data_IF_341802808163
#
_entry.id   IF_341802808163
#
_cell.length_a   1.000
_cell.length_b   1.000
_cell.length_c   1.000
_cell.angle_alpha   90.00
_cell.angle_beta   90.00
_cell.angle_gamma   90.00
#
_symmetry.space_group_name_H-M   'P 1'
#
loop_
_entity.id
_entity.type
_entity.pdbx_description
1 polymer ?
#
# COMPACT_ATOMS: atom_id res chain seq x y z
N UNK A 1 30.44 10.65 20.40
CA UNK A 1 29.66 10.32 18.86
C UNK A 1 28.52 11.05 18.82
N UNK A 2 28.17 11.54 17.71
CA UNK A 2 26.82 12.47 17.24
C UNK A 2 25.90 11.78 17.04
N UNK A 3 24.95 11.94 17.90
CA UNK A 3 23.42 11.38 17.73
C UNK A 3 22.56 11.95 16.19
N UNK A 4 22.13 11.15 15.61
CA UNK A 4 21.27 11.79 13.93
C UNK A 4 19.90 11.53 14.75
N UNK A 5 19.29 11.96 14.13
CA UNK A 5 18.01 12.28 13.93
C UNK A 5 17.37 11.66 12.56
N UNK A 6 16.04 10.58 12.88
CA UNK A 6 15.85 10.11 11.32
C UNK A 6 13.99 10.72 11.64
N UNK A 7 13.57 10.76 10.23
CA UNK A 7 12.01 11.36 10.48
C UNK A 7 11.39 9.95 8.77
N UNK A 8 10.54 9.50 9.02
CA UNK A 8 10.07 8.52 7.58
C UNK A 8 8.48 9.47 6.96
N UNK A 9 8.49 9.92 6.19
CA UNK A 9 7.39 10.75 5.56
C UNK A 9 7.02 9.72 4.56
N UNK A 10 5.39 9.13 4.58
CA UNK A 10 5.02 8.91 3.15
C UNK A 10 3.81 9.49 3.60
N UNK A 11 3.04 9.61 1.68
CA UNK A 11 2.04 10.32 1.59
C UNK A 11 1.48 11.15 2.56
N UNK A 12 2.66 12.66 3.00
CA UNK A 12 2.22 13.36 3.24
C UNK A 12 2.45 13.78 4.94
N UNK A 13 2.58 11.99 5.31
CA UNK A 13 2.38 12.14 6.68
C UNK A 13 3.82 11.26 7.33
N UNK A 14 4.49 11.48 8.52
CA UNK A 14 5.38 11.18 9.46
C UNK A 14 5.05 9.92 9.84
N UNK A 15 5.52 8.69 9.94
CA UNK A 15 5.00 7.13 9.66
C UNK A 15 6.01 6.71 10.88
N UNK A 16 7.03 7.42 10.52
CA UNK A 16 8.19 7.02 11.92
C UNK A 16 9.39 7.52 12.30
N UNK A 17 9.59 8.06 13.59
CA UNK A 17 10.65 8.91 13.97
C UNK A 17 11.75 8.12 14.69
N UNK A 18 13.10 8.82 14.58
CA UNK A 18 13.67 8.25 16.04
C UNK A 18 15.46 8.76 16.04
N UNK A 19 16.28 8.49 16.93
CA UNK A 19 17.56 8.75 16.76
C UNK A 19 18.05 7.52 17.15
N UNK A 20 19.61 7.87 16.22
CA UNK A 20 20.24 6.85 16.19
C UNK A 20 21.92 7.53 16.74
N UNK A 21 22.62 6.92 17.52
CA UNK A 21 24.10 7.01 17.47
C UNK A 21 24.98 6.54 16.90
N UNK A 22 24.44 5.95 15.82
CA UNK A 22 25.48 5.17 14.70
C UNK A 22 25.20 5.77 13.73
N UNK A 23 26.53 5.50 12.63
CA UNK A 23 26.62 6.05 11.65
C UNK A 23 26.14 4.77 10.60
N UNK A 24 25.35 4.02 10.44
CA UNK A 24 24.89 2.98 10.30
C UNK A 24 23.56 2.26 11.33
N UNK A 25 22.50 2.50 10.51
CA UNK A 25 21.29 2.27 11.24
C UNK A 25 20.42 1.36 10.33
N UNK A 26 19.51 0.51 10.54
CA UNK A 26 18.14 -0.59 10.43
C UNK A 26 17.11 -0.18 10.26
N UNK A 27 16.01 0.18 9.33
CA UNK A 27 14.93 0.52 9.09
C UNK A 27 14.31 -0.86 8.57
N UNK A 28 13.14 -1.15 9.29
CA UNK A 28 11.94 -2.03 9.31
C UNK A 28 10.81 -1.50 8.14
N UNK A 29 10.41 -1.65 7.06
CA UNK A 29 9.69 -0.73 5.88
C UNK A 29 8.20 -1.23 6.87
N UNK A 30 7.22 -0.77 7.15
CA UNK A 30 5.80 -0.98 6.96
C UNK A 30 4.89 -0.47 6.22
N UNK A 31 3.63 -1.06 5.93
CA UNK A 31 2.47 -0.88 4.94
C UNK A 31 2.16 0.78 5.01
N UNK A 32 2.49 1.19 5.84
CA UNK A 32 2.27 2.78 5.93
C UNK A 32 2.93 3.18 5.04
N UNK A 33 4.25 3.28 4.91
CA UNK A 33 5.65 3.35 4.52
C UNK A 33 5.00 3.49 2.51
N UNK A 34 4.51 2.56 1.88
CA UNK A 34 4.07 2.20 0.78
C UNK A 34 2.42 3.59 0.47
N UNK A 35 3.12 3.89 -0.99
CA UNK A 35 3.85 2.76 -2.30
C UNK A 35 5.31 3.86 -2.30
N UNK A 36 5.34 5.06 -1.57
CA UNK A 36 7.07 5.59 -1.36
C UNK A 36 7.41 6.28 -0.02
N UNK A 37 8.55 6.27 0.33
CA UNK A 37 9.09 6.18 2.00
C UNK A 37 9.97 7.79 1.53
N UNK A 38 9.89 8.73 1.57
CA UNK A 38 11.24 9.41 1.95
C UNK A 38 11.73 9.49 3.28
N UNK A 39 13.14 8.88 3.52
CA UNK A 39 13.83 8.78 4.75
C UNK A 39 14.58 10.24 4.61
N UNK A 40 14.31 11.25 5.80
CA UNK A 40 15.45 12.15 5.83
C UNK A 40 15.96 11.60 7.47
N UNK A 41 17.07 12.23 7.24
CA UNK A 41 18.57 11.82 8.25
C UNK A 41 19.07 13.28 8.53
N UNK A 42 19.01 13.61 9.87
CA UNK A 42 19.73 15.34 10.31
C UNK A 42 20.26 15.40 11.34
N UNK A 43 21.27 16.06 11.71
CA UNK A 43 21.82 16.55 13.30
C UNK A 43 22.27 17.71 13.09
N UNK A 44 22.28 18.25 14.53
CA UNK A 44 22.32 20.15 14.19
C UNK A 44 23.68 20.05 15.04
N UNK A 45 24.37 20.60 14.54
CA UNK A 45 25.91 21.10 15.12
C UNK A 45 25.99 21.93 16.16
N UNK A 46 27.26 21.49 16.75
CA UNK A 46 27.33 23.13 18.13
C UNK A 46 27.30 24.21 17.89
N UNK A 47 27.47 24.83 16.76
CA UNK A 47 26.83 25.58 15.92
C UNK A 47 25.25 26.53 16.21
N UNK A 48 24.69 25.46 15.94
CA UNK A 48 23.36 25.44 15.83
C UNK A 48 22.67 25.14 14.71
N UNK A 49 23.87 24.65 13.54
CA UNK A 49 23.45 24.59 11.73
C UNK A 49 22.61 23.37 11.72
N UNK A 50 22.03 23.59 10.67
CA UNK A 50 21.01 21.84 10.77
C UNK A 50 21.51 21.44 9.58
N UNK A 51 22.51 20.46 9.38
CA UNK A 51 22.84 19.54 8.32
C UNK A 51 21.58 18.45 8.23
N UNK A 52 21.78 18.37 6.79
CA UNK A 52 20.30 16.88 6.65
C UNK A 52 20.66 16.44 5.02
N UNK A 53 20.58 15.14 5.03
CA UNK A 53 20.34 14.64 3.82
C UNK A 53 19.20 13.94 3.62
N UNK A 54 18.52 13.17 2.54
CA UNK A 54 17.10 12.35 2.28
C UNK A 54 17.29 11.58 1.65
N UNK A 55 16.89 10.55 1.51
CA UNK A 55 16.64 8.95 0.26
C UNK A 55 15.40 8.83 0.06
N UNK A 56 15.19 8.43 -0.86
CA UNK A 56 13.62 8.33 -1.81
C UNK A 56 13.44 6.91 -2.03
N UNK A 57 12.73 6.01 -1.21
CA UNK A 57 12.41 4.57 -1.19
C UNK A 57 11.40 4.22 -1.76
N UNK A 58 10.88 3.23 -2.72
CA UNK A 58 10.03 2.73 -3.40
C UNK A 58 9.27 1.77 -2.37
N UNK A 59 8.07 1.43 -1.82
CA UNK A 59 7.38 0.28 -0.99
C UNK A 59 6.65 -0.64 -1.68
N UNK A 60 6.99 -1.61 -1.82
CA UNK A 60 5.68 -2.09 -2.38
C UNK A 60 4.47 -2.43 -1.34
N UNK A 61 3.24 -2.05 -2.09
CA UNK A 61 1.93 -1.93 -1.04
C UNK A 61 1.46 -3.23 -0.95
N UNK A 62 1.08 -3.77 -0.04
CA UNK A 62 0.37 -4.91 0.63
C UNK A 62 -0.94 -4.93 0.64
N UNK A 63 -1.71 -5.84 0.03
CA UNK A 63 -3.24 -5.56 0.32
C UNK A 63 -3.55 -6.53 1.41
N UNK A 64 -3.38 -6.06 3.02
CA UNK A 64 -3.83 -6.91 3.99
C UNK A 64 -5.28 -8.38 3.42
N UNK A 65 -5.73 -7.65 3.18
CA UNK A 65 -7.12 -8.22 3.24
C UNK A 65 -7.07 -9.29 1.88
N UNK A 66 -6.71 -10.93 2.63
CA UNK A 66 -6.48 -11.56 1.47
C UNK A 66 -7.78 -12.37 1.35
N UNK A 67 -8.63 -12.25 -0.19
CA UNK A 67 -9.62 -12.89 -0.47
C UNK A 67 -9.43 -14.28 -1.13
N UNK A 68 -10.46 -15.22 -0.94
CA UNK A 68 -10.14 -16.52 -1.37
C UNK A 68 -12.01 -16.45 -1.77
N UNK A 69 -12.26 -17.16 -3.45
CA UNK A 69 -13.48 -17.29 -3.58
C UNK A 69 -13.25 -18.25 -4.46
N UNK A 70 -15.06 -18.94 -3.99
CA UNK A 70 -14.89 -20.24 -4.94
C UNK A 70 -16.44 -20.56 -5.07
N UNK A 71 -17.03 -20.71 -6.05
CA UNK A 71 -18.30 -21.35 -6.50
C UNK A 71 -18.68 -22.47 -6.02
N UNK A 72 -19.74 -23.04 -5.93
CA UNK A 72 -20.51 -24.11 -6.05
C UNK A 72 -20.47 -25.32 -6.73
N UNK A 73 -20.30 -24.63 -8.25
CA UNK A 73 -20.18 -25.01 -9.79
C UNK A 73 -19.45 -24.70 -10.42
N UNK A 74 -19.00 -24.92 -11.11
CA UNK A 74 -18.30 -24.24 -12.67
C UNK A 74 -19.19 -23.52 -13.83
N UNK A 75 -20.04 -24.35 -13.69
CA UNK A 75 -21.15 -24.22 -15.05
C UNK A 75 -22.48 -24.66 -13.99
N UNK A 76 -23.66 -23.54 -14.63
CA UNK A 76 -24.90 -23.78 -14.07
C UNK A 76 -25.56 -23.50 -15.49
N UNK A 77 -26.62 -24.30 -15.38
CA UNK A 77 -28.32 -24.04 -16.39
C UNK A 77 -28.91 -22.66 -15.61
N UNK A 78 -29.57 -21.89 -16.91
CA UNK A 78 -30.29 -20.99 -16.38
C UNK A 78 -31.50 -21.36 -15.34
N UNK A 79 -31.74 -20.74 -14.56
CA UNK A 79 -32.44 -20.91 -12.96
C UNK A 79 -31.89 -22.15 -12.40
N UNK A 80 -30.79 -22.50 -12.26
CA UNK A 80 -30.26 -23.12 -11.43
C UNK A 80 -29.86 -22.46 -10.59
N UNK A 81 -29.73 -22.81 -9.10
CA UNK A 81 -28.77 -22.20 -7.89
C UNK A 81 -27.40 -22.85 -7.62
N UNK A 82 -26.68 -21.33 -7.27
CA UNK A 82 -25.25 -21.65 -7.32
C UNK A 82 -25.14 -21.00 -6.19
N UNK A 83 -23.74 -21.20 -5.47
CA UNK A 83 -23.41 -20.53 -4.41
C UNK A 83 -22.02 -20.34 -4.42
N UNK A 84 -21.72 -19.06 -4.03
CA UNK A 84 -20.56 -17.91 -3.72
C UNK A 84 -19.89 -17.94 -2.42
N UNK A 85 -18.87 -18.70 -2.25
CA UNK A 85 -17.75 -18.76 -0.92
C UNK A 85 -17.03 -17.74 -0.45
N UNK A 86 -17.23 -17.12 -0.04
CA UNK A 86 -15.88 -16.12 0.33
C UNK A 86 -15.18 -15.97 1.62
N UNK A 87 -13.83 -16.52 1.33
CA UNK A 87 -12.97 -16.30 2.89
C UNK A 87 -12.38 -15.28 2.37
N UNK A 88 -12.22 -14.63 3.68
CA UNK A 88 -11.34 -13.68 4.49
C UNK A 88 -10.12 -13.42 5.13
N UNK A 89 -9.17 -12.55 4.97
CA UNK A 89 -8.44 -13.00 6.11
C UNK A 89 -8.48 -12.00 7.60
N UNK A 90 -8.86 -10.55 7.24
CA UNK A 90 -9.34 -9.82 8.37
C UNK A 90 -10.76 -9.81 8.66
N UNK A 91 -11.50 -9.39 10.12
CA UNK A 91 -12.66 -9.76 10.61
C UNK A 91 -12.98 -8.08 10.28
N UNK A 92 -14.68 -7.56 10.01
CA UNK A 92 -15.14 -6.80 9.48
C UNK A 92 -14.74 -6.03 8.07
N UNK A 93 -14.09 -7.56 7.63
CA UNK A 93 -14.53 -7.06 5.76
C UNK A 93 -15.26 -6.51 5.04
N UNK A 94 -15.74 -5.97 4.06
CA UNK A 94 -16.77 -5.41 3.39
C UNK A 94 -16.66 -5.87 1.96
N UNK A 95 -17.07 -6.27 1.55
CA UNK A 95 -17.63 -7.05 0.18
C UNK A 95 -18.45 -6.34 -0.86
N UNK A 96 -17.73 -5.92 -1.54
CA UNK A 96 -18.94 -5.29 -2.61
C UNK A 96 -18.97 -6.36 -3.77
N UNK A 97 -20.01 -6.58 -4.30
CA UNK A 97 -20.09 -7.64 -5.49
C UNK A 97 -20.59 -7.06 -6.98
N UNK A 98 -19.98 -7.24 -7.63
CA UNK A 98 -20.70 -7.16 -9.63
C UNK A 98 -20.88 -8.22 -10.43
N UNK A 99 -22.02 -8.06 -10.39
CA UNK A 99 -21.69 -9.24 -11.54
C UNK A 99 -22.56 -8.87 -12.84
N UNK A 100 -21.73 -9.08 -13.32
CA UNK A 100 -21.41 -8.53 -15.03
C UNK A 100 -21.73 -9.87 -16.49
N UNK A 101 -22.93 -9.95 -17.23
CA UNK A 101 -22.72 -10.10 -18.14
C UNK A 101 -21.17 -10.07 -19.31
N UNK A 102 -20.54 -11.62 -19.79
CA UNK A 102 -19.71 -11.40 -20.70
C UNK A 102 -19.39 -10.58 -21.93
N UNK A 103 -21.07 -10.68 -22.25
CA UNK A 103 -20.98 -9.66 -23.78
C UNK A 103 -21.00 -8.32 -23.61
N UNK A 104 -20.91 -7.33 -22.20
CA UNK A 104 -20.31 -6.38 -21.79
C UNK A 104 -19.12 -6.08 -21.68
N UNK A 105 -18.40 -7.28 -21.64
CA UNK A 105 -16.98 -7.19 -21.53
C UNK A 105 -16.27 -6.26 -23.28
N UNK A 106 -17.10 -6.66 -24.16
CA UNK A 106 -17.07 -6.32 -25.34
C UNK A 106 -17.16 -4.48 -25.72
N UNK A 107 -17.80 -3.95 -25.15
CA UNK A 107 -18.48 -2.78 -25.39
C UNK A 107 -18.06 -1.56 -23.93
N UNK A 108 -16.75 -0.73 -24.47
CA UNK A 108 -16.35 0.18 -24.05
C UNK A 108 -14.72 0.19 -23.09
N UNK A 109 -14.16 1.11 -23.04
CA UNK A 109 -13.23 1.44 -22.12
C UNK A 109 -13.47 0.50 -20.88
N UNK A 110 -12.06 0.08 -20.31
CA UNK A 110 -12.05 -1.08 -18.98
C UNK A 110 -12.31 -0.23 -17.90
N UNK A 111 -13.06 -0.04 -17.11
CA UNK A 111 -13.36 0.48 -15.94
C UNK A 111 -13.22 -0.32 -14.93
N UNK A 112 -12.57 -1.50 -14.67
CA UNK A 112 -12.46 -2.33 -14.03
C UNK A 112 -11.53 -2.01 -13.07
N UNK A 113 -11.66 -2.17 -11.87
CA UNK A 113 -11.06 -1.83 -10.78
C UNK A 113 -10.27 -2.74 -10.27
N UNK A 114 -8.71 -2.62 -10.72
CA UNK A 114 -7.53 -3.89 -10.39
C UNK A 114 -6.29 -3.53 -9.35
N UNK A 115 -6.19 -4.44 -9.09
CA UNK A 115 -4.97 -3.95 -7.89
C UNK A 115 -3.92 -3.29 -8.38
N UNK A 116 -3.50 -3.48 -10.02
CA UNK A 116 -2.53 -2.69 -10.53
C UNK A 116 -3.06 -1.05 -10.62
N UNK A 117 -4.33 -1.48 -11.09
CA UNK A 117 -4.91 0.52 -11.18
C UNK A 117 -4.73 1.28 -9.69
N UNK A 118 -5.24 0.78 -8.65
CA UNK A 118 -5.55 0.84 -6.96
C UNK A 118 -3.72 1.18 -6.90
N UNK A 119 -2.65 0.26 -7.06
CA UNK A 119 -1.43 0.82 -6.48
C UNK A 119 -0.93 1.75 -7.80
N UNK A 120 -0.97 1.75 -8.83
CA UNK A 120 -0.66 3.18 -9.72
C UNK A 120 -1.35 4.17 -9.20
N UNK A 121 -2.69 4.83 -8.96
CA UNK A 121 -3.23 5.51 -8.45
C UNK A 121 -2.51 6.30 -6.72
N UNK A 122 -2.20 5.43 -6.17
CA UNK A 122 -1.71 5.19 -4.97
C UNK A 122 -0.18 5.94 -5.15
N UNK A 123 0.71 5.77 -6.21
CA UNK A 123 1.85 6.17 -6.33
C UNK A 123 1.85 7.82 -6.85
N UNK A 124 0.57 8.69 -7.40
CA UNK A 124 0.20 9.58 -8.05
C UNK A 124 0.61 10.75 -6.60
N UNK A 125 0.27 10.17 -5.42
CA UNK A 125 -0.32 10.77 -4.01
C UNK A 125 1.78 10.79 -3.69
N UNK A 126 2.64 10.57 -4.51
CA UNK A 126 4.25 10.60 -4.14
C UNK A 126 4.61 11.61 -4.63
N UNK A 127 4.22 13.27 -3.00
CA UNK A 127 4.93 14.74 -3.20
C UNK A 127 5.88 14.36 -2.19
N UNK A 128 7.13 14.86 -2.61
CA UNK A 128 8.44 14.93 -1.82
C UNK A 128 8.00 16.25 -1.67
#
# INVERSE_FOLDING_TARGET
MKEFNYMVVSKEQIVAVGKKRSTTFTLTPENSWAPMACIIVYYVTDSGEVVNDAVVVPIQPVLKNKIKMSWSKDKAEPSEKVSLKIGVSEPNTIIGLSVVDKSTKLVGERSDITEDTVFHELSLYNTV
#
